data_IF_180553447646
#
_entry.id   IF_180553447646
#
_cell.length_a   1.000
_cell.length_b   1.000
_cell.length_c   1.000
_cell.angle_alpha   90.00
_cell.angle_beta   90.00
_cell.angle_gamma   90.00
#
_symmetry.space_group_name_H-M   'P 1'
#
loop_
_entity.id
_entity.type
_entity.pdbx_description
1 polymer ?
#
# COMPACT_ATOMS: atom_id res chain seq x y z
N UNK A 1 8.14 50.56 9.19
CA UNK A 1 8.94 49.51 9.39
C UNK A 1 8.80 48.38 8.95
N UNK A 2 8.78 47.97 7.68
CA UNK A 2 7.82 46.76 6.97
C UNK A 2 8.84 45.54 7.23
N UNK A 3 8.06 44.59 8.60
CA UNK A 3 8.50 42.74 8.68
C UNK A 3 8.89 42.39 7.43
N UNK A 4 9.55 41.74 7.28
CA UNK A 4 10.56 41.16 6.49
C UNK A 4 9.06 40.03 6.15
N UNK A 5 8.49 39.63 4.90
CA UNK A 5 7.47 38.43 4.42
C UNK A 5 8.23 36.92 4.75
N UNK A 6 7.60 36.49 5.97
CA UNK A 6 7.63 35.24 6.45
C UNK A 6 6.70 34.56 5.22
N UNK A 7 7.13 34.13 4.36
CA UNK A 7 6.26 33.03 3.15
C UNK A 7 5.31 32.37 4.08
N UNK A 8 4.20 32.53 4.65
CA UNK A 8 3.26 31.30 5.56
C UNK A 8 3.05 29.90 4.86
N UNK A 9 4.08 28.92 4.91
CA UNK A 9 3.38 27.42 4.64
C UNK A 9 2.03 26.93 5.13
N UNK A 10 1.46 27.54 6.01
CA UNK A 10 0.11 27.58 6.58
C UNK A 10 -0.92 27.57 5.12
N UNK A 11 -0.75 28.58 4.33
CA UNK A 11 -1.37 28.86 3.15
C UNK A 11 -1.94 27.69 2.19
N UNK A 12 -0.16 27.11 1.87
CA UNK A 12 0.17 26.48 0.82
C UNK A 12 -0.58 25.17 1.30
N UNK A 13 -0.61 24.43 2.66
CA UNK A 13 -1.28 23.16 3.24
C UNK A 13 -2.75 23.08 3.23
N UNK A 14 -3.24 24.77 3.40
CA UNK A 14 -5.20 24.50 3.28
C UNK A 14 -5.60 24.94 1.88
N UNK A 15 -4.55 25.52 1.20
CA UNK A 15 -4.71 25.11 -0.26
C UNK A 15 -4.95 23.55 -0.97
N UNK A 16 -3.61 23.35 -0.56
CA UNK A 16 -3.45 21.39 -0.37
C UNK A 16 -4.46 20.80 -0.24
N UNK A 17 -5.19 21.13 0.89
CA UNK A 17 -6.48 20.02 1.80
C UNK A 17 -7.40 20.62 0.93
N UNK A 18 -7.94 21.70 0.32
CA UNK A 18 -8.89 21.92 -0.03
C UNK A 18 -8.95 21.68 -1.25
N UNK A 19 -7.99 21.65 -2.08
CA UNK A 19 -8.28 20.97 -3.78
C UNK A 19 -7.73 19.83 -3.85
N UNK A 20 -7.39 18.97 -2.66
CA UNK A 20 -7.90 17.34 -2.53
C UNK A 20 -9.06 17.27 -2.12
N UNK A 21 -9.23 17.50 -1.28
CA UNK A 21 -11.10 17.48 -1.17
C UNK A 21 -11.91 17.44 -2.05
N UNK A 22 -11.80 19.12 -3.25
CA UNK A 22 -12.31 19.16 -4.59
C UNK A 22 -12.38 18.27 -5.21
N UNK A 23 -10.84 17.45 -5.40
CA UNK A 23 -10.59 16.53 -6.31
C UNK A 23 -11.73 14.89 -5.78
N UNK A 24 -11.46 14.83 -4.33
CA UNK A 24 -11.97 13.46 -3.74
C UNK A 24 -13.50 13.61 -3.73
N UNK A 25 -14.17 14.73 -4.21
CA UNK A 25 -15.28 14.72 -4.53
C UNK A 25 -15.66 14.70 -6.13
N UNK A 26 -14.96 15.41 -6.70
CA UNK A 26 -15.05 14.98 -8.32
C UNK A 26 -15.11 13.23 -8.58
N UNK A 27 -13.98 13.25 -8.00
CA UNK A 27 -14.23 11.60 -8.09
C UNK A 27 -15.33 10.47 -7.39
N UNK A 28 -15.48 11.10 -6.61
CA UNK A 28 -17.16 10.54 -6.08
C UNK A 28 -18.57 10.95 -6.97
N UNK A 29 -18.24 12.01 -7.52
CA UNK A 29 -19.21 12.19 -8.58
C UNK A 29 -19.04 11.68 -10.03
N UNK A 30 -18.56 11.23 -10.31
CA UNK A 30 -18.22 10.16 -11.38
C UNK A 30 -18.43 8.79 -11.19
N UNK A 31 -18.01 8.39 -9.92
CA UNK A 31 -18.56 7.45 -9.51
C UNK A 31 -20.69 7.69 -9.75
N UNK A 32 -20.82 8.34 -8.92
CA UNK A 32 -22.17 8.48 -9.47
C UNK A 32 -22.93 8.71 -9.99
N UNK A 33 -22.49 9.13 -11.22
CA UNK A 33 -23.17 9.43 -12.55
C UNK A 33 -23.47 8.15 -13.48
N UNK A 34 -22.67 6.87 -12.94
CA UNK A 34 -22.86 5.62 -13.45
C UNK A 34 -22.26 5.38 -14.85
N UNK A 35 -21.69 6.17 -15.33
CA UNK A 35 -21.63 6.44 -16.94
C UNK A 35 -20.85 4.82 -17.31
N UNK A 36 -21.69 4.41 -18.26
CA UNK A 36 -21.76 3.20 -18.76
C UNK A 36 -20.40 3.58 -19.92
N UNK A 37 -19.49 2.74 -20.36
CA UNK A 37 -18.84 2.88 -21.63
C UNK A 37 -17.10 3.14 -21.04
N UNK A 38 -16.30 3.53 -22.81
CA UNK A 38 -14.80 4.32 -22.08
C UNK A 38 -14.92 5.50 -21.38
N UNK A 39 -16.16 6.09 -21.27
CA UNK A 39 -16.14 7.58 -20.31
C UNK A 39 -15.51 7.09 -18.89
N UNK A 40 -15.71 6.07 -18.34
CA UNK A 40 -15.67 5.67 -16.79
C UNK A 40 -14.07 5.22 -16.91
N UNK A 41 -13.86 4.79 -18.17
CA UNK A 41 -12.06 4.49 -17.87
C UNK A 41 -11.10 5.51 -18.04
N UNK A 42 -11.91 6.83 -18.76
CA UNK A 42 -11.06 8.27 -19.28
C UNK A 42 -11.28 8.73 -17.92
N UNK A 43 -11.93 8.97 -17.24
CA UNK A 43 -12.47 9.60 -15.81
C UNK A 43 -11.99 8.93 -14.90
N UNK A 44 -11.70 7.61 -14.88
CA UNK A 44 -10.72 7.16 -13.61
C UNK A 44 -9.20 7.24 -14.21
N UNK A 45 -9.02 7.26 -15.35
CA UNK A 45 -7.20 7.72 -15.45
C UNK A 45 -7.32 8.95 -15.35
N UNK A 46 -7.81 9.99 -15.50
CA UNK A 46 -8.13 11.51 -15.39
C UNK A 46 -8.07 11.52 -13.91
N UNK A 47 -8.67 11.12 -13.08
CA UNK A 47 -9.01 10.88 -11.57
C UNK A 47 -7.51 10.65 -10.89
N UNK A 48 -6.94 9.78 -11.27
CA UNK A 48 -6.08 9.21 -11.37
C UNK A 48 -4.75 10.15 -11.25
N UNK A 49 -4.66 10.45 -12.55
CA UNK A 49 -3.63 11.24 -13.27
C UNK A 49 -3.50 12.88 -12.57
N UNK A 50 -5.10 13.42 -12.14
CA UNK A 50 -4.77 14.59 -11.37
C UNK A 50 -5.06 14.36 -9.94
N UNK A 51 -4.81 13.37 -9.09
CA UNK A 51 -5.33 13.35 -8.17
C UNK A 51 -3.38 13.00 -7.50
N UNK A 52 -2.28 11.98 -8.60
CA UNK A 52 -1.40 11.51 -8.75
C UNK A 52 -0.23 12.97 -8.99
N UNK A 53 -1.01 14.21 -10.18
CA UNK A 53 -0.36 14.71 -10.71
C UNK A 53 0.01 16.17 -9.61
N UNK A 54 -1.02 16.22 -8.71
CA UNK A 54 -1.07 16.97 -7.61
C UNK A 54 -0.54 16.87 -6.69
N UNK A 55 -0.21 15.66 -6.36
CA UNK A 55 0.56 15.36 -4.85
C UNK A 55 2.16 15.40 -5.84
N UNK A 56 2.41 15.41 -6.89
CA UNK A 56 3.59 15.71 -7.56
C UNK A 56 3.61 17.11 -7.41
N UNK A 57 2.51 17.55 -8.15
CA UNK A 57 3.12 19.31 -8.16
C UNK A 57 3.33 20.21 -7.24
N UNK A 58 2.12 19.92 -5.89
CA UNK A 58 2.71 20.07 -4.46
C UNK A 58 4.61 19.89 -4.59
N UNK A 59 4.53 18.87 -4.70
CA UNK A 59 5.56 18.19 -3.53
C UNK A 59 6.98 19.28 -4.93
N UNK A 60 6.44 19.00 -5.86
CA UNK A 60 7.33 19.32 -7.34
C UNK A 60 7.59 21.22 -7.04
N UNK A 61 6.29 21.55 -6.87
CA UNK A 61 6.25 23.23 -7.01
C UNK A 61 7.05 23.95 -5.38
N UNK A 62 6.79 22.88 -4.55
CA UNK A 62 7.35 23.39 -3.30
C UNK A 62 8.95 23.41 -3.06
N UNK A 63 9.80 22.85 -3.67
CA UNK A 63 10.83 22.31 -3.43
C UNK A 63 11.98 22.85 -4.51
N UNK A 64 12.18 23.54 -5.41
CA UNK A 64 14.01 23.38 -6.03
C UNK A 64 14.90 23.11 -5.00
N UNK A 65 15.21 21.67 -4.90
CA UNK A 65 16.21 21.27 -4.41
C UNK A 65 16.30 19.51 -4.80
N UNK A 66 17.11 19.13 -5.33
CA UNK A 66 17.02 17.83 -5.29
C UNK A 66 16.85 16.77 -4.45
N UNK A 67 17.32 16.67 -3.72
CA UNK A 67 16.95 15.94 -2.04
C UNK A 67 15.40 15.52 -2.15
N UNK A 68 14.26 16.47 -2.62
CA UNK A 68 13.00 15.92 -2.57
C UNK A 68 12.62 15.24 -3.43
N UNK A 69 13.09 15.27 -5.01
CA UNK A 69 12.75 14.37 -5.66
C UNK A 69 13.19 13.02 -5.47
N UNK A 70 14.43 12.88 -4.84
CA UNK A 70 15.44 11.63 -4.56
C UNK A 70 14.66 10.88 -3.57
N UNK A 71 14.04 11.28 -2.56
CA UNK A 71 13.33 11.23 -1.45
C UNK A 71 12.01 10.27 -1.37
N UNK A 72 11.03 11.43 -2.50
CA UNK A 72 9.84 11.10 -2.90
C UNK A 72 9.30 9.75 -3.93
N UNK A 73 10.46 9.72 -4.75
CA UNK A 73 11.09 8.30 -5.52
C UNK A 73 11.57 7.14 -4.78
N UNK A 74 12.51 7.69 -3.97
CA UNK A 74 13.58 6.41 -3.55
C UNK A 74 12.97 6.10 -2.04
N UNK A 75 11.69 6.69 -1.52
CA UNK A 75 11.02 6.37 0.03
C UNK A 75 10.09 5.12 -0.60
N UNK A 76 9.26 5.48 -1.28
CA UNK A 76 7.87 4.68 -1.36
C UNK A 76 8.31 2.79 -1.77
N UNK A 77 9.70 2.29 -2.72
CA UNK A 77 10.33 1.18 -2.80
C UNK A 77 11.24 1.20 -1.54
N UNK A 78 11.75 2.19 -1.08
CA UNK A 78 12.71 1.61 0.05
C UNK A 78 11.29 1.04 1.14
N UNK A 79 10.49 1.58 1.74
CA UNK A 79 9.87 1.18 2.88
C UNK A 79 9.13 -0.48 2.38
N UNK A 80 8.82 -0.52 0.77
CA UNK A 80 8.09 -1.65 0.35
C UNK A 80 9.40 -3.02 0.37
N UNK A 81 10.30 -2.38 0.14
CA UNK A 81 11.63 -3.34 0.58
C UNK A 81 12.10 -3.88 1.86
N UNK A 82 12.15 -3.13 2.40
CA UNK A 82 12.07 -3.14 4.58
C UNK A 82 10.77 -4.16 5.07
N UNK A 83 9.76 -3.63 4.09
CA UNK A 83 8.91 -4.50 4.71
C UNK A 83 8.41 -5.98 4.40
N UNK A 84 9.12 -6.46 2.70
CA UNK A 84 9.07 -7.28 2.42
C UNK A 84 10.10 -8.10 2.77
N UNK A 85 11.29 -7.66 3.45
CA UNK A 85 12.49 -8.21 4.02
C UNK A 85 12.35 -9.01 5.44
N UNK A 86 11.16 -7.86 6.56
CA UNK A 86 10.81 -8.29 7.32
C UNK A 86 9.61 -9.35 7.54
N UNK A 87 8.87 -9.30 6.25
CA UNK A 87 8.13 -10.08 5.98
C UNK A 87 8.54 -11.72 5.86
N UNK A 88 9.56 -11.83 4.72
CA UNK A 88 10.55 -12.89 4.74
C UNK A 88 11.25 -13.39 6.13
N UNK A 89 11.80 -12.92 6.67
CA UNK A 89 12.16 -12.90 8.12
C UNK A 89 11.29 -13.59 8.59
N UNK A 90 10.00 -13.28 9.23
CA UNK A 90 9.13 -13.90 9.48
C UNK A 90 8.28 -15.17 9.34
N UNK A 91 8.43 -15.44 7.68
CA UNK A 91 7.86 -16.85 7.59
C UNK A 91 9.00 -17.60 7.87
N UNK A 92 9.97 -17.64 7.76
CA UNK A 92 11.11 -18.22 8.32
C UNK A 92 11.21 -19.02 9.97
N UNK A 93 10.96 -17.70 10.19
CA UNK A 93 10.58 -17.76 12.06
C UNK A 93 9.37 -18.82 12.12
N UNK A 94 7.90 -18.45 11.37
CA UNK A 94 6.83 -19.17 11.16
C UNK A 94 7.05 -20.72 10.67
N UNK A 95 8.29 -21.01 9.74
CA UNK A 95 8.41 -22.26 9.49
C UNK A 95 9.06 -23.15 10.12
N UNK A 96 10.25 -22.71 10.85
CA UNK A 96 10.78 -23.22 12.02
C UNK A 96 10.69 -23.44 13.51
N UNK A 97 9.28 -22.50 13.53
CA UNK A 97 8.85 -22.89 14.81
C UNK A 97 7.62 -24.21 14.43
N UNK A 98 7.12 -24.44 13.08
CA UNK A 98 6.14 -25.37 12.79
C UNK A 98 6.80 -26.54 13.06
N UNK A 99 7.85 -26.69 12.59
CA UNK A 99 8.93 -28.01 12.26
C UNK A 99 9.44 -28.54 13.91
N UNK A 100 9.24 -27.34 14.68
CA UNK A 100 10.26 -27.72 16.11
C UNK A 100 8.97 -28.57 16.63
N UNK A 101 7.33 -27.39 16.57
CA UNK A 101 6.39 -28.15 17.55
C UNK A 101 5.06 -29.20 16.75
N UNK A 102 5.30 -29.19 15.11
CA UNK A 102 4.14 -29.95 14.82
C UNK A 102 5.32 -30.83 14.00
N UNK A 103 6.22 -31.08 13.67
CA UNK A 103 7.07 -32.29 13.05
C UNK A 103 7.17 -34.02 14.01
N UNK A 104 6.61 -33.90 15.40
CA UNK A 104 6.96 -34.83 15.97
C UNK A 104 5.33 -35.70 15.97
N UNK A 105 4.42 -35.09 15.08
CA UNK A 105 2.87 -35.86 15.57
C UNK A 105 2.62 -36.41 14.33
N UNK A 106 3.81 -36.95 12.80
CA UNK A 106 3.08 -38.28 12.91
C UNK A 106 3.16 -39.52 13.06
N UNK A 107 1.98 -40.07 13.64
CA UNK A 107 1.49 -41.24 14.56
C UNK A 107 1.47 -42.03 13.33
N UNK A 108 2.16 -43.06 14.05
CA UNK A 108 2.08 -44.47 13.17
C UNK A 108 1.34 -44.46 12.42
N UNK A 109 0.94 -45.33 11.51
CA UNK A 109 -0.25 -45.77 11.01
C UNK A 109 -0.70 -46.90 12.38
N UNK A 110 -2.37 -46.45 12.16
CA UNK A 110 -2.64 -46.96 13.37
C UNK A 110 -2.90 -48.51 12.63
N UNK A 111 -2.07 -49.24 13.43
CA UNK A 111 -1.67 -51.17 13.22
C UNK A 111 -3.39 -51.59 12.80
N UNK A 112 -2.84 -52.19 11.35
CA UNK A 112 -3.86 -52.83 11.08
C UNK A 112 -4.91 -53.70 11.60
N UNK A 113 -5.98 -53.64 11.96
CA UNK A 113 -7.12 -54.62 12.83
C UNK A 113 -5.99 -56.27 12.83
N UNK A 114 -6.29 -56.63 13.94
CA UNK A 114 -5.59 -58.49 14.43
C UNK A 114 -6.94 -59.27 13.38
N UNK A 115 -5.92 -59.66 12.12
CA UNK A 115 -7.06 -60.58 11.54
C UNK A 115 -6.76 -61.82 11.82
N UNK A 116 -8.07 -62.42 12.65
CA UNK A 116 -8.19 -63.95 12.87
C UNK A 116 -8.08 -64.34 12.08
N UNK A 117 -6.83 -64.95 11.72
CA UNK A 117 -6.54 -66.19 10.53
C UNK A 117 -6.43 -67.39 12.27
N UNK A 118 -7.96 -67.95 11.93
CA UNK A 118 -7.67 -69.06 13.05
C UNK A 118 -8.88 -69.43 12.65
N UNK A 119 -9.10 -70.64 12.92
CA UNK A 119 -10.33 -71.95 12.67
C UNK A 119 -11.35 -71.96 12.02
N UNK A 120 -11.72 -72.83 11.52
CA UNK A 120 -12.95 -73.45 11.14
C UNK A 120 -12.84 -73.75 9.34
#
# INVERSE_FOLDING_TARGET
>A
MAEVGQQHPIKVYALVWLLLFVFSIGSYFVDYLDFQGHLRWFLIIVFMLLKAGFIVAIFMHMKWERWTLITAILVPPLVLLVLMYLLAFEAEYAWASRIVYFGDEVSPIPAPPPTHVGAH
#
